data_IF_126576216931
#
_entry.id   IF_126576216931
#
_cell.length_a   1.000
_cell.length_b   1.000
_cell.length_c   1.000
_cell.angle_alpha   90.00
_cell.angle_beta   90.00
_cell.angle_gamma   90.00
#
_symmetry.space_group_name_H-M   'P 1'
#
loop_
_entity.id
_entity.type
_entity.pdbx_description
1 polymer ?
#
# COMPACT_ATOMS: atom_id res chain seq x y z
N UNK A 1 41.15 -2.67 -13.52
CA UNK A 1 40.33 -1.73 -14.59
C UNK A 1 41.41 -0.74 -15.16
N UNK A 2 41.06 0.21 -16.32
CA UNK A 2 41.65 1.61 -16.46
C UNK A 2 41.36 2.32 -15.77
N UNK A 3 42.32 3.21 -14.79
CA UNK A 3 41.73 4.00 -14.08
C UNK A 3 41.15 3.80 -12.54
N UNK A 4 40.87 2.30 -12.53
CA UNK A 4 40.53 2.17 -11.42
C UNK A 4 40.89 2.63 -10.21
N UNK A 5 40.40 2.78 -9.16
CA UNK A 5 41.39 3.52 -7.52
C UNK A 5 41.79 4.54 -7.72
N UNK A 6 42.12 5.56 -9.10
CA UNK A 6 43.42 6.29 -9.55
C UNK A 6 43.57 7.41 -8.46
N UNK A 7 42.65 7.96 -7.63
CA UNK A 7 42.94 8.99 -6.76
C UNK A 7 43.21 8.47 -5.12
N UNK A 8 42.78 7.26 -5.56
CA UNK A 8 42.98 6.92 -3.87
C UNK A 8 44.14 7.18 -3.31
N UNK A 9 44.39 7.69 -1.74
CA UNK A 9 45.44 7.86 -0.93
C UNK A 9 45.59 6.95 0.02
N UNK A 10 44.78 7.15 0.97
CA UNK A 10 44.51 6.15 2.17
C UNK A 10 43.43 5.48 2.62
N UNK A 11 42.62 5.21 1.51
CA UNK A 11 41.22 4.10 1.36
C UNK A 11 42.13 3.04 1.69
N UNK A 12 41.23 2.26 2.62
CA UNK A 12 42.01 1.08 2.93
C UNK A 12 41.26 -0.34 2.22
N UNK A 13 41.12 -1.49 2.25
CA UNK A 13 40.17 -2.71 2.13
C UNK A 13 39.21 -2.36 0.74
N UNK A 14 39.42 -1.68 -0.18
CA UNK A 14 38.65 -1.24 -1.48
C UNK A 14 39.06 -2.72 -2.39
N UNK A 15 37.59 -2.94 -2.81
CA UNK A 15 37.44 -3.62 -4.61
C UNK A 15 37.26 -2.82 -5.57
N UNK A 16 37.83 -2.70 -6.59
CA UNK A 16 37.43 -1.84 -7.59
C UNK A 16 37.92 -2.78 -9.04
N UNK A 17 36.76 -3.66 -9.60
CA UNK A 17 37.03 -4.11 -10.74
C UNK A 17 36.14 -3.51 -11.83
N UNK A 18 36.46 -2.97 -13.39
CA UNK A 18 35.74 -1.92 -14.32
C UNK A 18 36.79 -0.71 -14.58
N UNK A 19 36.55 -0.68 -15.46
CA UNK A 19 37.21 0.84 -16.42
C UNK A 19 36.30 2.28 -15.15
N UNK A 20 37.30 3.15 -14.68
CA UNK A 20 36.73 4.25 -14.03
C UNK A 20 36.27 3.52 -12.50
N UNK A 21 36.32 2.85 -11.99
CA UNK A 21 35.72 2.17 -10.27
C UNK A 21 36.48 2.56 -9.80
N UNK A 22 35.29 2.99 -8.23
CA UNK A 22 36.52 3.71 -7.28
C UNK A 22 37.32 4.87 -7.77
N UNK A 23 37.30 5.62 -9.02
CA UNK A 23 38.23 6.31 -9.78
C UNK A 23 38.50 7.79 -8.69
N UNK A 24 37.59 8.35 -7.95
CA UNK A 24 37.63 9.58 -7.26
C UNK A 24 37.51 9.57 -5.80
N UNK A 25 37.67 8.02 -5.70
CA UNK A 25 38.22 7.43 -4.07
C UNK A 25 39.69 8.11 -3.40
N UNK A 26 39.52 8.69 -2.55
CA UNK A 26 40.48 9.49 -1.61
C UNK A 26 40.75 8.41 -0.39
N UNK A 27 40.06 8.59 0.86
CA UNK A 27 39.66 7.94 2.07
C UNK A 27 39.32 6.93 2.37
N UNK A 28 38.21 6.97 1.68
CA UNK A 28 36.69 5.57 1.47
C UNK A 28 37.48 4.40 1.83
N UNK A 29 37.45 3.44 2.76
CA UNK A 29 37.43 2.21 3.12
C UNK A 29 36.43 1.40 2.99
N UNK A 30 36.84 -0.41 2.96
CA UNK A 30 35.36 -1.37 2.43
C UNK A 30 34.69 -1.12 1.68
N UNK A 31 34.83 -0.58 0.40
CA UNK A 31 34.18 -0.54 -0.43
C UNK A 31 34.52 -1.34 -1.55
N UNK A 32 33.17 -2.30 -2.34
CA UNK A 32 33.15 -2.75 -3.49
C UNK A 32 32.72 -1.92 -4.27
N UNK A 33 33.07 -2.42 -5.35
CA UNK A 33 33.14 -1.71 -6.84
C UNK A 33 32.93 -2.57 -8.10
N UNK A 34 32.33 -3.00 -8.98
CA UNK A 34 32.29 -3.45 -9.74
C UNK A 34 31.27 -3.48 -10.55
N UNK A 35 31.88 -2.93 -11.86
CA UNK A 35 31.62 -1.87 -13.49
C UNK A 35 31.89 -1.01 -13.65
N UNK A 36 31.90 -0.68 -14.98
CA UNK A 36 32.39 0.32 -15.51
C UNK A 36 31.63 1.35 -14.84
N UNK A 37 32.51 2.45 -14.30
CA UNK A 37 31.93 3.72 -13.80
C UNK A 37 31.58 3.80 -12.54
N UNK A 38 31.27 2.61 -11.77
CA UNK A 38 30.85 2.17 -10.55
C UNK A 38 31.26 2.54 -8.97
N UNK A 39 30.88 3.27 -8.48
CA UNK A 39 31.06 4.69 -7.56
C UNK A 39 31.95 5.87 -7.85
N UNK A 40 32.48 6.09 -9.44
CA UNK A 40 33.07 6.91 -9.86
C UNK A 40 33.38 8.57 -8.96
N UNK A 41 32.70 8.77 -8.60
CA UNK A 41 32.95 9.92 -8.20
C UNK A 41 33.08 9.90 -6.16
N UNK A 42 32.94 8.88 -5.61
CA UNK A 42 33.05 8.66 -4.55
C UNK A 42 34.33 8.60 -3.74
N UNK A 43 34.23 10.11 -2.93
CA UNK A 43 35.71 10.27 -2.66
C UNK A 43 36.07 10.27 -0.73
N UNK A 44 34.91 9.87 0.31
CA UNK A 44 34.94 9.44 1.77
C UNK A 44 34.16 8.22 2.03
N UNK A 45 33.39 7.98 1.29
CA UNK A 45 32.42 6.89 1.47
C UNK A 45 32.88 5.93 1.84
N UNK A 46 32.31 5.50 2.98
CA UNK A 46 33.00 3.73 3.19
C UNK A 46 31.67 2.61 2.90
N UNK A 47 32.17 1.41 3.04
CA UNK A 47 31.23 0.34 3.51
C UNK A 47 30.26 0.10 2.52
N UNK A 48 30.15 0.61 1.76
CA UNK A 48 29.32 0.19 0.24
C UNK A 48 29.75 -0.80 -0.88
N UNK A 49 28.90 -1.58 -1.14
CA UNK A 49 28.58 -2.33 -2.03
C UNK A 49 27.93 -2.40 -3.35
N UNK A 50 28.57 -2.00 -4.77
CA UNK A 50 28.38 -1.55 -5.61
C UNK A 50 29.03 -2.66 -7.04
N UNK A 51 27.36 -3.05 -7.28
CA UNK A 51 27.83 -3.73 -8.56
C UNK A 51 26.97 -3.79 -9.76
N UNK A 52 27.53 -3.68 -10.63
CA UNK A 52 26.60 -2.51 -12.34
C UNK A 52 27.67 -1.46 -12.45
N UNK A 53 27.33 -1.41 -14.09
CA UNK A 53 27.61 -0.19 -15.14
C UNK A 53 27.00 0.97 -14.14
N UNK A 54 27.59 1.88 -13.99
CA UNK A 54 26.90 3.44 -13.17
C UNK A 54 26.43 3.44 -11.82
N UNK A 55 26.68 2.19 -10.88
CA UNK A 55 25.79 1.75 -9.79
C UNK A 55 26.70 2.65 -8.70
N UNK A 56 25.73 3.15 -7.77
CA UNK A 56 25.99 4.73 -7.00
C UNK A 56 27.15 5.30 -7.82
N UNK A 57 27.02 5.78 -9.27
CA UNK A 57 28.27 6.77 -9.86
C UNK A 57 28.84 8.08 -9.29
N UNK A 58 27.59 8.58 -8.37
CA UNK A 58 27.37 10.12 -8.11
C UNK A 58 27.90 10.05 -6.46
N UNK A 59 28.09 8.90 -5.86
CA UNK A 59 28.47 8.89 -4.67
C UNK A 59 29.41 9.76 -4.00
N UNK A 60 29.44 10.62 -3.09
CA UNK A 60 30.44 11.05 -2.82
C UNK A 60 31.02 10.99 -1.34
N UNK A 61 30.08 11.31 -0.35
CA UNK A 61 30.39 10.99 0.99
C UNK A 61 29.57 9.96 2.04
N UNK A 62 28.61 9.01 0.85
CA UNK A 62 27.81 8.31 1.91
C UNK A 62 28.38 7.04 1.92
N UNK A 63 27.90 6.29 3.02
CA UNK A 63 28.04 4.87 3.41
C UNK A 63 27.29 3.81 3.87
N UNK A 64 27.47 2.51 3.53
CA UNK A 64 27.01 2.02 4.25
C UNK A 64 25.47 1.23 3.07
N UNK A 65 25.56 1.67 1.86
CA UNK A 65 24.89 1.55 0.79
C UNK A 65 25.08 0.13 0.01
N UNK A 66 23.93 -0.32 -0.42
CA UNK A 66 24.52 -1.69 -1.26
C UNK A 66 23.29 -1.29 -2.55
N UNK A 67 24.08 -1.53 -3.89
CA UNK A 67 23.46 -1.07 -4.80
C UNK A 67 24.02 -2.34 -6.00
N UNK A 68 22.79 -3.11 -6.44
CA UNK A 68 23.30 -4.13 -7.51
C UNK A 68 22.27 -4.15 -8.82
N UNK A 69 23.11 -3.47 -9.66
CA UNK A 69 22.25 -3.34 -10.92
C UNK A 69 22.63 -2.30 -11.61
N UNK A 70 22.52 -1.91 -12.85
CA UNK A 70 22.63 -1.10 -13.59
C UNK A 70 22.33 0.31 -13.56
N UNK A 71 22.80 0.95 -13.40
CA UNK A 71 21.95 2.67 -12.98
C UNK A 71 20.98 2.50 -11.73
N UNK A 72 21.77 1.72 -10.82
CA UNK A 72 21.42 1.20 -9.24
C UNK A 72 22.03 2.63 -8.46
N UNK A 73 21.13 3.14 -7.36
CA UNK A 73 21.51 4.30 -6.99
C UNK A 73 22.29 5.68 -7.54
N UNK A 74 22.11 5.46 -8.77
CA UNK A 74 23.04 6.32 -9.43
C UNK A 74 22.87 8.00 -9.51
N UNK A 75 22.48 8.57 -8.80
CA UNK A 75 22.39 10.22 -8.46
C UNK A 75 22.50 10.09 -6.95
N UNK A 76 22.56 9.00 -6.23
CA UNK A 76 22.84 9.74 -4.69
C UNK A 76 24.22 10.08 -4.52
N UNK A 77 24.15 11.22 -3.59
CA UNK A 77 25.52 11.98 -3.16
C UNK A 77 25.78 11.33 -1.64
N UNK A 78 24.88 12.05 -0.79
CA UNK A 78 25.15 11.75 0.61
C UNK A 78 24.46 10.85 1.11
N UNK A 79 23.38 10.34 0.76
CA UNK A 79 22.04 9.22 1.09
C UNK A 79 22.75 7.78 1.59
N UNK A 80 22.62 7.50 3.02
CA UNK A 80 23.30 6.67 3.62
C UNK A 80 21.78 5.51 4.05
N UNK A 81 22.55 4.58 3.97
CA UNK A 81 22.53 3.03 4.70
C UNK A 81 20.99 2.56 4.01
N UNK A 82 21.10 2.42 1.89
CA UNK A 82 20.25 2.32 1.26
C UNK A 82 20.42 0.86 0.57
N UNK A 83 19.48 0.26 0.61
CA UNK A 83 19.25 -0.80 0.07
C UNK A 83 18.67 -1.23 -1.45
N UNK A 84 19.43 -1.18 -2.44
CA UNK A 84 18.78 -0.97 -3.84
C UNK A 84 19.29 -2.18 -5.03
N UNK A 85 18.47 -3.31 -5.18
CA UNK A 85 18.57 -4.51 -6.11
C UNK A 85 17.55 -4.60 -7.34
N UNK A 86 18.53 -4.32 -8.38
CA UNK A 86 17.40 -4.16 -9.82
C UNK A 86 18.12 -3.04 -10.65
N UNK A 87 17.65 -2.97 -11.84
CA UNK A 87 18.05 -2.05 -12.75
C UNK A 87 17.38 -0.71 -12.61
N UNK A 88 17.63 0.42 -12.21
CA UNK A 88 17.12 1.60 -11.94
C UNK A 88 16.50 1.63 -10.47
N UNK A 89 16.91 0.94 -9.73
CA UNK A 89 16.49 1.02 -8.36
C UNK A 89 16.78 1.87 -7.76
N UNK A 90 16.18 3.35 -7.05
CA UNK A 90 17.09 4.36 -6.41
C UNK A 90 17.47 5.22 -7.35
N UNK A 91 17.22 5.25 -8.85
CA UNK A 91 18.41 5.89 -9.40
C UNK A 91 18.21 7.39 -9.60
N UNK A 92 17.44 7.87 -9.05
CA UNK A 92 16.90 9.52 -8.42
C UNK A 92 17.13 10.33 -7.34
N UNK A 93 17.73 8.89 -6.78
CA UNK A 93 17.78 8.99 -4.84
C UNK A 93 19.01 10.30 -5.04
N UNK A 94 19.06 11.39 -3.77
CA UNK A 94 20.01 12.20 -3.99
C UNK A 94 20.35 12.28 -2.08
N UNK A 95 19.56 12.25 -1.08
CA UNK A 95 19.99 12.29 -0.09
C UNK A 95 19.25 11.41 0.67
N UNK A 96 18.08 11.08 0.09
CA UNK A 96 17.25 9.83 1.40
C UNK A 96 18.22 9.02 1.46
N UNK A 97 18.04 8.55 2.79
CA UNK A 97 18.62 7.33 3.50
C UNK A 97 17.74 6.44 4.21
N UNK A 98 17.90 4.84 4.57
CA UNK A 98 17.19 4.17 4.92
C UNK A 98 16.37 3.62 4.10
N UNK A 99 16.04 3.41 2.77
CA UNK A 99 15.11 3.35 1.79
C UNK A 99 15.98 1.41 1.67
N UNK A 100 14.80 0.31 1.03
CA UNK A 100 15.00 -1.00 0.60
C UNK A 100 14.34 -0.68 -0.73
N UNK A 101 14.87 -0.80 -1.83
CA UNK A 101 14.29 -0.83 -3.27
C UNK A 101 14.59 -2.18 -3.82
N UNK A 102 14.07 -3.09 -4.10
CA UNK A 102 13.86 -4.64 -4.59
C UNK A 102 13.22 -4.69 -6.06
N UNK A 103 13.81 -4.86 -7.15
CA UNK A 103 13.20 -4.54 -8.60
C UNK A 103 13.31 -3.83 -9.65
N UNK A 104 13.03 -3.88 -10.32
CA UNK A 104 13.23 -2.89 -11.73
C UNK A 104 12.68 -1.89 -11.39
N UNK A 105 13.48 -0.35 -11.50
CA UNK A 105 12.84 0.61 -10.99
C UNK A 105 11.83 0.94 -9.81
N UNK A 106 12.04 0.26 -8.72
CA UNK A 106 11.73 0.51 -7.36
C UNK A 106 12.22 1.18 -6.65
N UNK A 107 11.22 2.14 -6.09
CA UNK A 107 11.65 3.94 -6.50
C UNK A 107 12.89 4.82 -6.76
N UNK A 108 12.25 4.55 -8.37
CA UNK A 108 12.83 5.24 -9.24
C UNK A 108 13.76 6.74 -9.42
N UNK A 109 12.24 7.04 -8.70
CA UNK A 109 12.15 9.00 -9.18
C UNK A 109 12.42 8.96 -7.59
N UNK A 110 12.64 8.79 -6.75
CA UNK A 110 12.78 9.17 -4.86
C UNK A 110 14.06 10.21 -5.23
N UNK A 111 13.86 10.85 -4.33
CA UNK A 111 14.41 12.37 -4.52
C UNK A 111 15.19 12.35 -2.85
N UNK A 112 14.40 12.77 -1.85
CA UNK A 112 14.53 12.69 -0.56
C UNK A 112 13.86 11.85 0.55
N UNK A 113 12.68 11.37 0.21
CA UNK A 113 11.94 10.06 0.90
C UNK A 113 12.81 9.19 1.59
N UNK A 114 12.48 9.05 2.44
CA UNK A 114 13.23 8.40 3.83
C UNK A 114 12.13 6.93 4.45
N UNK A 115 13.41 5.88 4.54
CA UNK A 115 12.05 4.59 5.22
C UNK A 115 11.39 4.32 4.52
N UNK A 116 11.62 3.84 3.13
CA UNK A 116 10.58 3.50 2.49
C UNK A 116 10.93 1.91 2.03
N UNK A 117 9.74 1.49 1.83
CA UNK A 117 10.48 -0.29 1.81
C UNK A 117 9.57 -0.18 0.12
N UNK A 118 10.47 -0.87 -0.74
CA UNK A 118 10.02 -1.18 -1.87
C UNK A 118 10.37 -2.67 -2.92
N UNK A 119 9.45 -3.76 -2.56
CA UNK A 119 9.83 -5.06 -3.52
C UNK A 119 8.92 -5.16 -3.90
N UNK A 120 9.55 -5.37 -5.51
CA UNK A 120 8.54 -5.23 -7.21
C UNK A 120 9.11 -4.30 -7.85
N UNK A 121 8.67 -4.78 -9.41
CA UNK A 121 8.79 -4.05 -10.50
C UNK A 121 8.20 -2.96 -10.54
N UNK A 122 8.45 -1.48 -10.51
CA UNK A 122 7.41 -0.39 -10.57
C UNK A 122 6.52 -0.36 -8.81
N UNK A 123 7.20 -0.81 -7.65
CA UNK A 123 6.97 -0.29 -6.76
C UNK A 123 7.27 0.76 -6.31
N UNK A 124 6.42 1.90 -6.36
CA UNK A 124 6.72 3.04 -5.10
C UNK A 124 7.34 4.21 -6.49
N UNK A 125 7.41 3.72 -7.74
CA UNK A 125 7.93 3.99 -8.88
C UNK A 125 8.34 5.70 -9.02
N UNK A 126 7.31 6.62 -9.26
CA UNK A 126 6.93 7.84 -8.84
C UNK A 126 7.09 8.77 -7.48
N UNK A 127 7.36 7.66 -6.46
CA UNK A 127 7.35 8.76 -5.32
C UNK A 127 8.78 9.84 -5.37
N UNK A 128 8.63 10.60 -4.70
CA UNK A 128 9.50 11.88 -4.77
C UNK A 128 9.93 12.31 -3.77
N UNK A 129 8.76 12.19 -2.28
CA UNK A 129 9.41 13.03 -1.19
C UNK A 129 8.93 12.29 -0.12
N UNK A 130 8.01 11.46 -0.26
CA UNK A 130 7.02 10.24 0.38
C UNK A 130 7.83 9.51 1.24
N UNK A 131 7.62 9.16 2.86
CA UNK A 131 8.26 8.63 3.66
C UNK A 131 7.26 7.61 3.94
N UNK A 132 8.75 6.68 5.08
CA UNK A 132 7.75 5.60 5.61
C UNK A 132 6.30 4.93 4.82
N UNK A 133 6.71 4.69 3.55
CA UNK A 133 5.95 3.52 2.82
C UNK A 133 6.62 2.23 2.56
N UNK A 134 5.57 0.99 2.74
CA UNK A 134 6.05 -0.40 2.65
C UNK A 134 4.84 -1.01 1.49
N UNK A 135 5.50 -1.13 0.35
CA UNK A 135 5.08 -1.24 -0.61
C UNK A 135 5.75 -2.75 -1.36
N UNK A 136 5.08 -3.88 -1.50
CA UNK A 136 5.60 -5.28 -1.89
C UNK A 136 4.57 -5.59 -2.89
N UNK A 137 4.98 -5.73 -4.08
CA UNK A 137 4.12 -6.28 -5.05
C UNK A 137 4.55 -5.19 -6.70
N UNK A 138 3.82 -6.11 -7.74
CA UNK A 138 4.06 -4.95 -9.15
C UNK A 138 3.11 -3.84 -9.17
N UNK A 139 3.94 -2.96 -9.46
CA UNK A 139 3.55 -1.68 -9.16
C UNK A 139 2.58 -1.20 -8.06
N UNK A 140 2.81 -1.90 -7.31
CA UNK A 140 2.21 -1.34 -6.13
C UNK A 140 2.59 0.21 -5.43
N UNK A 141 1.56 1.19 -5.21
CA UNK A 141 2.07 2.55 -4.80
C UNK A 141 2.74 3.25 -6.26
N UNK A 142 2.78 2.60 -7.25
CA UNK A 142 3.26 3.19 -8.27
C UNK A 142 3.13 4.84 -8.30
N UNK A 143 1.50 5.25 -8.13
CA UNK A 143 1.95 6.55 -8.52
C UNK A 143 2.09 7.73 -7.45
N UNK A 144 2.38 7.13 -6.27
CA UNK A 144 2.78 7.66 -4.96
C UNK A 144 3.75 8.69 -5.52
N UNK A 145 3.73 10.45 -4.63
CA UNK A 145 4.29 11.39 -4.94
C UNK A 145 5.10 11.58 -4.04
N UNK A 146 3.98 12.05 -3.15
CA UNK A 146 4.48 12.91 -1.79
C UNK A 146 3.76 12.08 -0.65
N UNK A 147 2.93 11.01 -0.47
CA UNK A 147 2.19 10.70 0.61
C UNK A 147 3.30 9.68 1.49
N UNK A 148 2.85 9.16 2.49
CA UNK A 148 3.75 9.02 3.68
C UNK A 148 2.85 7.61 4.73
N UNK A 149 3.48 6.95 5.07
CA UNK A 149 2.79 6.09 5.96
C UNK A 149 1.71 4.91 5.64
N UNK A 150 1.94 4.78 4.19
CA UNK A 150 1.25 3.76 3.39
C UNK A 150 1.85 2.42 3.24
N UNK A 151 1.05 1.86 3.73
CA UNK A 151 1.15 -0.17 3.19
C UNK A 151 0.41 -0.43 1.88
N UNK A 152 1.26 -1.12 1.18
CA UNK A 152 0.42 -1.46 -0.09
C UNK A 152 1.15 -2.83 -0.26
N UNK A 153 0.51 -4.19 0.09
CA UNK A 153 1.01 -5.69 0.24
C UNK A 153 -0.10 -5.93 -1.35
N UNK A 154 0.40 -6.11 -2.42
CA UNK A 154 0.28 -6.87 -3.27
C UNK A 154 -0.01 -6.52 -4.53
N UNK A 155 -0.19 -7.43 -5.86
CA UNK A 155 0.13 -6.54 -7.11
C UNK A 155 -1.01 -5.34 -7.54
N UNK A 156 -0.67 -3.95 -8.00
CA UNK A 156 -1.47 -3.32 -7.70
C UNK A 156 -2.31 -2.43 -6.67
N UNK A 157 -1.96 -2.64 -5.74
CA UNK A 157 -2.14 -2.30 -4.32
C UNK A 157 -1.81 -0.28 -4.24
N UNK A 158 -3.48 0.17 -3.95
CA UNK A 158 -2.53 1.70 -3.67
C UNK A 158 -1.89 2.28 -5.13
N UNK A 159 -2.44 1.50 -6.21
CA UNK A 159 -1.53 2.00 -7.73
C UNK A 159 -1.49 3.43 -7.95
N UNK A 160 -3.19 3.78 -7.98
CA UNK A 160 -3.15 5.18 -8.12
C UNK A 160 -3.07 6.56 -7.10
N UNK A 161 -2.63 6.02 -5.79
CA UNK A 161 -2.40 6.87 -4.55
C UNK A 161 -1.35 8.05 -5.37
N UNK A 162 -1.83 9.35 -4.72
CA UNK A 162 -0.79 10.11 -5.25
C UNK A 162 -0.40 11.11 -4.19
N UNK A 163 -1.65 11.47 -3.11
CA UNK A 163 -0.76 12.07 -1.85
C UNK A 163 -1.78 11.61 -0.41
N UNK A 164 -2.44 10.78 -0.77
CA UNK A 164 -3.56 9.98 0.57
C UNK A 164 -2.12 9.09 1.31
N UNK A 165 -2.55 9.89 2.19
CA UNK A 165 -1.57 9.36 3.36
C UNK A 165 -2.39 8.26 4.30
N UNK A 166 -1.48 7.52 4.77
CA UNK A 166 -2.16 6.20 6.01
C UNK A 166 -3.11 5.28 5.70
N UNK A 167 -3.01 4.79 4.51
CA UNK A 167 -3.97 3.91 3.80
C UNK A 167 -3.23 1.99 4.34
N UNK A 168 -3.78 1.52 4.63
CA UNK A 168 -3.60 0.09 4.76
C UNK A 168 -4.28 -0.41 3.49
N UNK A 169 -3.20 -1.41 2.38
CA UNK A 169 -4.30 -1.85 1.09
C UNK A 169 -3.40 -3.32 0.96
N UNK A 170 -4.46 -4.46 1.46
CA UNK A 170 -3.17 -6.00 1.35
C UNK A 170 -4.20 -6.89 0.60
N UNK A 171 -3.73 -7.20 -0.66
CA UNK A 171 -4.63 -8.05 -1.70
C UNK A 171 -4.16 -7.15 -2.73
N UNK A 172 -4.57 -8.06 -4.18
CA UNK A 172 -4.47 -7.80 -5.58
C UNK A 172 -5.53 -6.49 -5.79
N UNK A 173 -4.76 -5.23 -6.17
CA UNK A 173 -5.76 -4.03 -6.47
C UNK A 173 -6.38 -3.63 -5.25
N UNK A 174 -6.13 -4.06 -4.06
CA UNK A 174 -7.03 -3.16 -3.33
C UNK A 174 -6.72 -1.76 -3.48
N UNK A 175 -7.11 -0.97 -2.63
CA UNK A 175 -7.55 0.77 -3.18
C UNK A 175 -7.25 1.00 -4.45
N UNK A 176 -6.75 0.17 -5.42
CA UNK A 176 -6.36 0.53 -6.52
C UNK A 176 -6.61 2.21 -7.19
N UNK A 177 -7.87 2.48 -7.36
CA UNK A 177 -8.38 3.85 -7.98
C UNK A 177 -8.19 4.94 -6.42
N UNK A 178 -7.83 4.33 -5.58
CA UNK A 178 -7.80 5.69 -4.58
C UNK A 178 -6.32 6.45 -4.89
N UNK A 179 -6.90 7.90 -5.15
CA UNK A 179 -5.80 8.93 -5.49
C UNK A 179 -5.10 10.01 -4.03
N UNK A 180 -6.24 10.38 -3.56
CA UNK A 180 -6.26 11.15 -2.50
C UNK A 180 -6.63 10.80 -1.24
N UNK A 181 -7.49 9.66 -1.32
CA UNK A 181 -8.14 9.22 0.03
C UNK A 181 -6.95 9.09 0.77
N UNK A 182 -7.41 8.78 2.28
CA UNK A 182 -6.83 8.65 3.52
C UNK A 182 -7.06 8.11 4.26
N UNK A 183 -6.19 7.65 5.56
CA UNK A 183 -6.87 6.64 6.23
C UNK A 183 -7.54 5.41 6.04
N UNK A 184 -7.55 5.05 5.53
CA UNK A 184 -8.27 3.79 4.38
C UNK A 184 -7.98 2.88 5.10
N UNK A 185 -8.31 1.19 5.26
CA UNK A 185 -8.26 0.30 5.55
C UNK A 185 -8.67 -0.94 4.76
N UNK A 186 -7.84 -1.40 3.35
CA UNK A 186 -8.69 -2.30 2.65
C UNK A 186 -7.81 -4.23 2.39
N UNK A 187 -8.59 -4.76 2.82
CA UNK A 187 -7.49 -6.26 3.48
C UNK A 187 -9.21 -7.05 1.89
N UNK A 188 -8.33 -7.58 1.08
CA UNK A 188 -8.95 -8.56 0.22
C UNK A 188 -8.64 -8.13 -1.51
N UNK A 189 -8.97 -9.16 -2.55
CA UNK A 189 -8.53 -8.74 -3.74
C UNK A 189 -10.03 -7.70 -4.22
N UNK A 190 -9.38 -6.89 -5.12
CA UNK A 190 -10.13 -5.66 -5.19
C UNK A 190 -11.10 -5.24 -3.87
N UNK A 191 -10.27 -5.20 -2.68
CA UNK A 191 -10.86 -4.22 -1.42
C UNK A 191 -10.93 -3.14 -1.79
N UNK A 192 -11.78 -1.81 -1.24
CA UNK A 192 -12.47 -0.59 -1.88
C UNK A 192 -11.84 -0.40 -3.17
N UNK A 193 -12.06 -0.86 -4.38
CA UNK A 193 -11.84 -0.48 -5.30
C UNK A 193 -12.20 0.39 -5.94
N UNK A 194 -13.90 1.23 -4.91
CA UNK A 194 -14.46 2.29 -6.03
C UNK A 194 -13.75 3.15 -5.18
N UNK A 195 -13.01 3.23 -4.37
CA UNK A 195 -12.44 4.71 -3.11
C UNK A 195 -11.77 5.26 -4.00
N UNK A 196 -11.87 6.48 -4.24
CA UNK A 196 -10.99 7.42 -4.98
C UNK A 196 -10.56 8.66 -3.83
N UNK A 197 -11.17 9.21 -3.21
CA UNK A 197 -11.00 10.60 -2.22
C UNK A 197 -12.03 10.21 -0.87
N UNK A 198 -12.26 9.36 -0.87
CA UNK A 198 -12.88 8.92 0.65
C UNK A 198 -12.08 8.63 1.38
N UNK A 199 -12.45 9.17 2.70
CA UNK A 199 -11.50 8.57 3.85
C UNK A 199 -12.55 8.07 4.77
N UNK A 200 -11.47 7.39 5.90
CA UNK A 200 -11.40 6.73 7.45
C UNK A 200 -12.54 5.15 6.71
N UNK A 201 -12.31 4.48 5.98
CA UNK A 201 -13.10 3.58 5.47
C UNK A 201 -11.91 2.21 5.66
N UNK A 202 -13.04 1.02 6.00
CA UNK A 202 -12.89 0.06 6.14
C UNK A 202 -13.18 -0.88 4.97
N UNK A 203 -12.68 -1.92 4.59
CA UNK A 203 -12.72 -2.51 3.64
C UNK A 203 -12.36 -4.34 3.68
N UNK A 204 -12.67 -5.17 4.21
CA UNK A 204 -12.61 -6.23 4.65
C UNK A 204 -13.30 -7.79 3.63
N UNK A 205 -12.69 -8.48 3.18
CA UNK A 205 -13.13 -9.25 1.92
C UNK A 205 -13.23 -8.81 0.36
N UNK A 206 -13.41 -10.19 -0.21
CA UNK A 206 -12.88 -9.91 -1.55
C UNK A 206 -14.20 -9.12 -1.97
N UNK A 207 -13.87 -8.16 -3.06
CA UNK A 207 -14.67 -7.06 -3.29
C UNK A 207 -15.20 -6.27 -2.60
N UNK A 208 -15.16 -6.46 -1.10
CA UNK A 208 -15.99 -5.35 -0.38
C UNK A 208 -16.00 -4.00 -1.00
N UNK A 209 -17.06 -3.18 -1.14
CA UNK A 209 -16.29 -1.58 -1.64
C UNK A 209 -17.86 -0.92 -0.94
N UNK A 210 -17.35 0.49 -1.53
CA UNK A 210 -18.15 1.48 -1.04
C UNK A 210 -19.47 1.73 -2.34
N UNK A 211 -20.40 3.12 -2.31
CA UNK A 211 -21.61 3.06 -2.62
C UNK A 211 -21.16 4.47 -3.53
N UNK A 212 -20.08 4.74 -3.06
CA UNK A 212 -19.66 6.19 -3.59
C UNK A 212 -17.37 6.08 -3.32
N UNK A 213 -17.31 7.07 -4.19
CA UNK A 213 -16.08 7.53 -4.55
C UNK A 213 -15.73 8.13 -3.35
N UNK A 214 -16.01 9.28 -2.81
CA UNK A 214 -16.03 9.98 -1.52
C UNK A 214 -16.38 9.78 -0.66
N UNK A 215 -16.74 8.49 -0.59
CA UNK A 215 -17.11 7.89 0.87
C UNK A 215 -16.57 8.20 1.97
N UNK A 216 -16.79 8.55 3.11
CA UNK A 216 -16.56 8.59 4.47
C UNK A 216 -16.55 7.70 5.80
N UNK A 217 -16.36 7.17 6.38
CA UNK A 217 -16.79 6.58 7.89
C UNK A 217 -17.42 5.33 7.64
N UNK A 218 -16.85 4.57 6.45
CA UNK A 218 -17.84 3.37 5.81
C UNK A 218 -17.09 2.33 6.64
N UNK A 219 -17.63 1.08 6.91
CA UNK A 219 -17.35 -0.34 7.64
C UNK A 219 -17.81 -1.69 6.64
N UNK A 220 -17.33 -2.26 5.94
CA UNK A 220 -17.63 -2.77 4.99
C UNK A 220 -17.25 -4.23 4.74
N UNK A 221 -17.67 -5.20 5.43
CA UNK A 221 -16.89 -6.60 5.53
C UNK A 221 -17.52 -7.96 4.89
N UNK A 222 -17.05 -8.69 4.46
CA UNK A 222 -17.29 -9.72 3.73
C UNK A 222 -17.35 -9.89 1.82
N UNK A 223 -18.19 -10.51 1.67
CA UNK A 223 -17.80 -11.30 0.27
C UNK A 223 -18.42 -10.01 -1.13
N UNK A 224 -18.35 -9.49 -1.98
CA UNK A 224 -19.11 -8.39 -2.92
C UNK A 224 -19.94 -8.11 -2.09
N UNK A 225 -19.82 -7.30 -1.19
CA UNK A 225 -20.77 -6.37 -0.07
C UNK A 225 -20.46 -5.21 -0.69
N UNK A 226 -21.53 -4.20 -0.66
CA UNK A 226 -21.52 -2.55 -1.21
C UNK A 226 -21.85 -2.09 0.20
N UNK A 227 -21.32 -1.27 1.05
CA UNK A 227 -21.80 -0.48 1.79
C UNK A 227 -21.60 1.09 1.80
N UNK A 228 -22.55 1.54 2.70
CA UNK A 228 -22.29 3.16 2.68
C UNK A 228 -22.02 3.54 3.59
N UNK A 229 -20.67 5.32 3.06
CA UNK A 229 -20.34 5.72 4.37
C UNK A 229 -21.67 5.75 5.47
N UNK A 230 -20.60 6.05 6.95
CA UNK A 230 -21.47 6.35 8.12
C UNK A 230 -22.15 4.92 8.51
N UNK A 231 -22.06 4.00 7.55
CA UNK A 231 -22.59 2.89 8.06
C UNK A 231 -21.62 1.55 8.32
N UNK A 232 -21.66 0.67 8.95
CA UNK A 232 -21.06 -1.03 9.59
C UNK A 232 -21.78 -1.81 8.47
N UNK A 233 -21.83 -2.68 7.68
CA UNK A 233 -22.24 -3.33 6.71
C UNK A 233 -21.40 -4.37 6.72
N UNK A 234 -21.99 -5.84 6.66
CA UNK A 234 -21.43 -6.68 6.80
C UNK A 234 -22.81 -7.88 6.01
N UNK A 235 -22.22 -8.61 5.13
CA UNK A 235 -22.92 -9.28 4.51
C UNK A 235 -21.96 -10.72 2.97
N UNK A 236 -22.74 -11.00 2.71
CA UNK A 236 -22.98 -12.17 1.35
C UNK A 236 -23.22 -11.86 -0.14
N UNK A 237 -22.76 -11.09 -0.84
CA UNK A 237 -23.39 -10.66 -2.07
C UNK A 237 -24.85 -9.64 -1.84
N UNK A 238 -25.86 -9.72 -2.42
CA UNK A 238 -26.76 -8.99 -2.01
C UNK A 238 -27.37 -9.19 -0.52
N UNK A 239 -27.09 -10.35 0.24
CA UNK A 239 -27.43 -10.34 1.59
C UNK A 239 -27.07 -9.82 2.76
N UNK A 240 -27.03 -8.41 2.51
CA UNK A 240 -26.36 -8.00 3.99
C UNK A 240 -27.07 -7.22 4.90
N UNK A 241 -26.44 -7.00 6.36
CA UNK A 241 -27.26 -6.45 7.50
C UNK A 241 -26.25 -5.08 7.45
N UNK A 242 -26.67 -3.85 8.05
CA UNK A 242 -26.42 -2.95 7.99
C UNK A 242 -26.68 -2.29 9.71
N UNK A 243 -25.60 -1.25 10.03
CA UNK A 243 -26.22 -0.29 11.16
C UNK A 243 -25.64 0.84 10.84
N UNK A 244 -26.34 1.67 11.12
CA UNK A 244 -25.42 3.23 10.99
C UNK A 244 -24.50 3.45 12.36
N UNK A 245 -23.70 4.38 12.24
CA UNK A 245 -22.58 4.80 13.54
C UNK A 245 -23.56 5.31 14.36
N UNK A 246 -23.45 5.21 15.73
CA UNK A 246 -24.34 5.75 16.89
C UNK A 246 -25.58 4.94 16.86
N UNK A 247 -26.13 4.03 16.29
CA UNK A 247 -26.89 3.07 16.19
C UNK A 247 -26.63 2.05 17.24
N UNK A 248 -27.76 1.49 18.13
CA UNK A 248 -27.58 0.23 18.62
C UNK A 248 -28.57 -1.07 17.60
N UNK A 249 -29.01 -0.96 16.96
CA UNK A 249 -30.09 -1.98 15.94
C UNK A 249 -29.14 -2.36 14.93
N UNK A 250 -29.26 -3.63 14.35
CA UNK A 250 -28.93 -3.85 12.65
C UNK A 250 -30.70 -3.57 12.06
N UNK A 251 -30.26 -3.19 10.93
CA UNK A 251 -31.04 -3.25 9.63
C UNK A 251 -31.06 -4.53 8.74
N UNK A 252 -31.90 -4.92 8.30
CA UNK A 252 -31.70 -5.78 7.13
C UNK A 252 -31.65 -4.91 5.92
N UNK A 253 -30.37 -4.70 5.00
CA UNK A 253 -30.29 -4.30 3.82
C UNK A 253 -31.52 -4.71 3.00
N UNK A 254 -33.01 -4.33 2.44
CA UNK A 254 -33.78 -4.50 1.97
C UNK A 254 -33.41 -3.95 0.42
N UNK A 255 -33.39 -4.68 -0.46
CA UNK A 255 -32.90 -4.03 -1.98
C UNK A 255 -34.82 -3.51 -2.74
N UNK A 256 -35.67 -2.97 -2.88
CA UNK A 256 -36.58 -2.68 -3.10
C UNK A 256 -36.78 -3.57 -4.79
N UNK A 257 -35.50 -3.49 -5.16
CA UNK A 257 -35.85 -4.64 -6.85
C UNK A 257 -36.38 -6.07 -6.43
N UNK A 258 -36.29 -6.23 -5.49
CA UNK A 258 -36.84 -7.77 -4.96
C UNK A 258 -38.02 -7.88 -4.64
N UNK A 259 -38.69 -6.35 -3.97
CA UNK A 259 -40.29 -6.20 -3.46
C UNK A 259 -40.94 -5.91 -4.29
N UNK A 260 -42.36 -6.94 -4.75
CA UNK A 260 -43.35 -6.91 -5.65
C UNK A 260 -44.34 -6.28 -4.91
N UNK A 261 -45.08 -5.32 -5.64
CA UNK A 261 -46.35 -4.71 -5.43
C UNK A 261 -46.05 -3.60 -3.95
N UNK A 262 -45.11 -3.20 -4.22
CA UNK A 262 -44.63 -1.80 -3.12
C UNK A 262 -46.00 -0.85 -3.30
N UNK A 263 -46.89 -0.82 -2.12
CA UNK A 263 -47.93 0.13 -1.96
C UNK A 263 -47.61 1.11 -1.10
N UNK A 264 -48.15 2.08 -0.99
CA UNK A 264 -48.10 3.13 0.43
C UNK A 264 -49.17 2.72 1.19
N UNK A 265 -49.00 2.32 2.55
CA UNK A 265 -50.05 1.64 3.05
C UNK A 265 -51.75 2.94 3.69
N UNK A 266 -52.52 2.84 3.12
CA UNK A 266 -53.90 3.52 3.48
C UNK A 266 -54.41 2.98 4.64
N UNK A 267 -53.88 1.49 6.03
CA UNK A 267 -54.19 1.72 7.02
C UNK A 267 -53.64 2.58 7.96
N UNK A 268 -54.72 3.53 8.39
CA UNK A 268 -54.75 4.48 9.23
C UNK A 268 -54.70 4.22 10.59
N UNK A 269 -54.83 4.98 11.82
CA UNK A 269 -54.75 4.71 13.05
C UNK A 269 -55.79 3.86 13.89
N UNK A 270 -56.67 3.76 13.22
CA UNK A 270 -57.74 2.69 13.27
C UNK A 270 -57.26 1.47 13.21
N UNK A 271 -56.43 0.89 12.07
CA UNK A 271 -55.64 -0.50 12.13
C UNK A 271 -54.80 -0.74 13.12
N UNK A 272 -53.84 0.39 13.37
CA UNK A 272 -52.98 0.29 14.77
C UNK A 272 -53.95 0.34 15.95
N UNK A 273 -55.02 0.58 16.11
CA UNK A 273 -55.83 0.54 17.63
C UNK A 273 -56.35 -1.03 17.15
N UNK A 274 -56.24 -1.57 16.69
CA UNK A 274 -56.89 -3.18 16.01
C UNK A 274 -55.45 -3.79 16.22
N UNK A 275 -54.71 -3.67 15.95
CA UNK A 275 -52.95 -4.41 16.42
C UNK A 275 -52.91 -5.04 17.87
N UNK A 276 -53.33 -6.01 18.33
CA UNK A 276 -52.98 -6.62 19.38
C UNK A 276 -52.23 -7.00 20.17
N UNK A 277 -50.96 -6.59 21.06
CA UNK A 277 -49.61 -6.58 21.35
C UNK A 277 -50.09 -7.82 22.25
N UNK A 278 -48.98 -8.73 21.88
CA UNK A 278 -49.40 -10.18 22.09
C UNK A 278 -47.89 -10.44 22.97
N UNK A 279 -47.74 -10.71 24.15
CA UNK A 279 -46.77 -11.21 24.72
C UNK A 279 -46.53 -12.62 24.50
N UNK A 280 -45.19 -13.28 24.38
CA UNK A 280 -45.50 -14.90 24.10
C UNK A 280 -44.53 -15.65 25.10
N UNK A 281 -44.56 -16.28 25.66
CA UNK A 281 -43.46 -17.33 26.24
C UNK A 281 -43.38 -18.77 25.50
N UNK A 282 -42.18 -18.77 25.09
CA UNK A 282 -41.69 -20.61 24.72
C UNK A 282 -42.71 -21.33 25.14
N UNK A 283 -43.01 -22.88 24.37
CA UNK A 283 -43.51 -23.82 25.05
C UNK A 283 -42.57 -24.64 25.64
N UNK A 284 -43.03 -25.34 26.47
CA UNK A 284 -41.66 -26.49 26.98
C UNK A 284 -42.27 -27.32 26.04
N UNK A 285 -41.21 -28.59 25.60
CA UNK A 285 -41.46 -29.56 25.03
C UNK A 285 -42.44 -30.44 25.16
N UNK A 286 -42.92 -30.36 26.57
CA UNK A 286 -44.46 -31.74 26.96
C UNK A 286 -45.65 -30.61 26.44
N UNK A 287 -45.47 -29.05 26.32
CA UNK A 287 -46.66 -28.55 26.06
C UNK A 287 -46.76 -28.47 23.99
N UNK A 288 -45.73 -29.27 23.30
CA UNK A 288 -45.86 -29.04 22.03
C UNK A 288 -46.55 -30.31 21.58
N UNK A 289 -47.40 -30.11 20.47
CA UNK A 289 -48.43 -31.18 20.00
C UNK A 289 -47.09 -32.39 19.69
N UNK A 290 -47.95 -33.64 19.79
CA UNK A 290 -47.15 -35.15 19.59
C UNK A 290 -46.34 -35.32 17.78
N UNK A 291 -47.38 -34.48 17.16
CA UNK A 291 -46.64 -34.46 15.60
C UNK A 291 -45.25 -33.18 15.68
N UNK A 292 -45.49 -32.37 16.30
CA UNK A 292 -43.77 -31.20 15.98
C UNK A 292 -43.18 -31.73 15.91
N UNK A 293 -42.23 -32.21 15.07
CA UNK A 293 -40.96 -32.83 14.93
C UNK A 293 -39.91 -31.97 14.91
N UNK A 294 -39.37 -31.48 16.07
CA UNK A 294 -38.03 -30.70 16.07
C UNK A 294 -37.27 -30.95 15.33
N UNK A 295 -36.30 -30.65 14.79
CA UNK A 295 -34.88 -30.32 13.71
C UNK A 295 -34.30 -30.47 14.82
#
# INVERSE_FOLDING_TARGET
>A
GYLALQANTTGSQNTAIGGTALYANTTGGDNTASGYNSMGANTTGASNVSLGANSLRSNTTASSNTAIGTNTLYANTTGAENVAIGQGALSANTTASHNVAVGRNALDLNTTGSNNTSVGSFALGANTTGSENAASGYQSLQSNTTASSNTAFGSRSLKAATTGDLNTAVGRNALTETTTGRRNTAIGYLAGTTNTTGQYNTFLGYYARGTSVSQENGVVIGYDVVGEGGYTTLGFGGSDIRAAHGNVTWATVSDERYKKDITTSTAGLSFVNELRPVTWNYKTLGELPTTFNAY
#
